data_IF_551234452955
#
_entry.id   IF_551234452955
#
_cell.length_a   1.000
_cell.length_b   1.000
_cell.length_c   1.000
_cell.angle_alpha   90.00
_cell.angle_beta   90.00
_cell.angle_gamma   90.00
#
_symmetry.space_group_name_H-M   'P 1'
#
loop_
_entity.id
_entity.type
_entity.pdbx_description
1 polymer ?
#
# COMPACT_ATOMS: atom_id res chain seq x y z
N UNK A 1 -3.64 -13.80 4.06
CA UNK A 1 -3.51 -12.76 3.01
C UNK A 1 -2.68 -11.56 3.05
N UNK A 2 -1.31 -11.59 2.36
CA UNK A 2 -0.74 -10.63 2.91
C UNK A 2 -0.82 -9.53 1.35
N UNK A 3 -1.11 -8.04 2.11
CA UNK A 3 -1.02 -6.79 1.85
C UNK A 3 0.23 -5.44 1.64
N UNK A 4 0.58 -5.53 0.58
CA UNK A 4 1.32 -4.31 0.34
C UNK A 4 0.65 -3.22 0.49
N UNK A 5 1.51 -1.79 1.34
CA UNK A 5 0.60 -0.50 1.23
C UNK A 5 1.50 0.31 1.20
N UNK A 6 1.64 1.33 0.05
CA UNK A 6 2.64 2.44 -0.65
C UNK A 6 1.79 4.19 -0.79
N UNK A 7 2.74 4.55 -0.26
CA UNK A 7 1.64 6.13 -0.21
C UNK A 7 3.15 7.19 -0.29
N UNK A 8 3.04 7.85 -1.53
CA UNK A 8 3.97 9.40 -1.40
C UNK A 8 3.32 10.21 -0.21
N UNK A 9 4.78 11.29 0.53
CA UNK A 9 4.41 11.45 1.71
C UNK A 9 3.09 12.00 2.36
N UNK A 10 2.28 11.96 2.10
CA UNK A 10 0.53 12.62 2.53
C UNK A 10 -0.57 11.76 2.22
N UNK A 11 -0.35 10.89 1.34
CA UNK A 11 -1.55 9.78 1.66
C UNK A 11 -1.42 8.48 2.78
N UNK A 12 -0.43 8.83 3.76
CA UNK A 12 0.36 8.55 4.90
C UNK A 12 -0.95 7.86 5.91
N UNK A 13 -1.30 9.10 5.64
CA UNK A 13 -2.47 8.77 7.27
C UNK A 13 -3.65 8.10 7.25
N UNK A 14 -4.27 7.98 5.55
CA UNK A 14 -4.90 7.11 5.23
C UNK A 14 -4.57 5.66 5.50
N UNK A 15 -3.44 5.19 5.32
CA UNK A 15 -2.89 4.25 5.43
C UNK A 15 -2.73 3.40 6.91
N UNK A 16 -2.10 4.20 7.89
CA UNK A 16 -1.98 3.93 9.07
C UNK A 16 -3.38 4.11 9.20
N UNK A 17 -4.78 4.20 8.93
CA UNK A 17 -5.76 4.11 9.72
C UNK A 17 -6.29 2.77 9.11
N UNK A 18 -6.21 2.05 7.72
CA UNK A 18 -5.95 0.95 7.21
C UNK A 18 -5.68 -0.08 7.81
N UNK A 19 -4.04 0.28 8.31
CA UNK A 19 -3.25 -0.82 9.15
C UNK A 19 -3.99 -1.08 10.48
N UNK A 20 -4.34 0.11 11.48
CA UNK A 20 -4.44 -0.37 12.74
C UNK A 20 -5.78 -0.95 12.36
N UNK A 21 -6.88 -0.67 11.66
CA UNK A 21 -8.03 -1.69 11.12
C UNK A 21 -8.20 -2.68 11.08
N UNK A 22 -6.72 -2.90 10.15
CA UNK A 22 -6.19 -4.70 9.92
C UNK A 22 -5.65 -5.62 10.91
N UNK A 23 -5.11 -4.47 11.70
CA UNK A 23 -4.13 -5.18 12.65
C UNK A 23 -4.79 -5.79 13.98
N UNK A 24 -6.08 -6.15 13.86
CA UNK A 24 -7.09 -6.67 14.86
C UNK A 24 -7.41 -8.41 14.03
N UNK A 25 -7.03 -8.35 12.98
CA UNK A 25 -7.26 -9.45 11.89
C UNK A 25 -5.82 -10.45 11.49
N UNK A 26 -6.33 -11.79 12.49
CA UNK A 26 -5.06 -12.50 12.06
C UNK A 26 -5.32 -13.56 10.40
N UNK A 27 -5.93 -13.47 9.79
CA UNK A 27 -6.27 -13.51 8.33
C UNK A 27 -5.56 -12.39 7.80
N UNK A 28 -5.36 -11.89 7.81
CA UNK A 28 -4.07 -10.10 7.45
C UNK A 28 -2.86 -9.83 7.39
N UNK A 29 -1.90 -9.73 6.64
CA UNK A 29 -0.76 -9.44 7.59
C UNK A 29 -0.39 -8.29 6.43
N UNK A 30 0.05 -6.84 6.93
CA UNK A 30 -0.21 -5.84 6.42
C UNK A 30 1.66 -5.39 6.37
N UNK A 31 2.25 -5.21 5.07
CA UNK A 31 3.82 -4.58 4.47
C UNK A 31 3.53 -3.02 4.41
N UNK A 32 4.20 -2.43 4.79
CA UNK A 32 4.30 -0.74 4.79
C UNK A 32 5.71 -0.76 3.70
N UNK A 33 5.40 -0.60 2.26
CA UNK A 33 6.48 -0.02 1.30
C UNK A 33 6.78 1.44 0.70
N UNK A 34 5.94 2.03 1.80
CA UNK A 34 5.89 3.83 1.21
C UNK A 34 7.16 4.22 1.99
N UNK A 35 7.23 4.97 0.71
CA UNK A 35 8.61 5.95 0.61
C UNK A 35 9.07 7.72 -0.14
N UNK A 36 9.44 8.24 0.43
CA UNK A 36 9.53 9.57 0.02
C UNK A 36 9.65 8.96 -1.74
N UNK A 37 9.16 10.01 -2.68
CA UNK A 37 9.46 9.81 -4.08
C UNK A 37 8.11 10.43 -4.80
N UNK A 38 8.21 9.79 -6.05
CA UNK A 38 6.95 9.98 -6.66
C UNK A 38 5.84 8.80 -7.02
N UNK A 39 4.65 8.96 -7.21
CA UNK A 39 3.81 8.36 -6.91
C UNK A 39 4.08 6.71 -7.91
N UNK A 40 4.67 7.20 -9.05
CA UNK A 40 5.06 6.81 -10.65
C UNK A 40 6.47 5.33 -9.88
N UNK A 41 7.01 5.57 -8.84
CA UNK A 41 7.98 4.59 -8.41
C UNK A 41 7.51 3.61 -7.46
N UNK A 42 6.93 4.19 -6.81
CA UNK A 42 6.03 3.64 -5.38
C UNK A 42 5.12 2.44 -5.87
N UNK A 43 4.07 3.22 -6.77
CA UNK A 43 2.85 2.59 -7.65
C UNK A 43 4.09 1.29 -8.66
N UNK A 44 4.83 1.07 -9.25
CA UNK A 44 5.60 0.44 -9.61
C UNK A 44 6.48 -0.55 -9.15
N UNK A 45 6.28 -0.20 -7.78
CA UNK A 45 7.17 -1.34 -7.02
C UNK A 45 6.32 -2.16 -6.12
N UNK A 46 5.09 -1.31 -5.74
CA UNK A 46 4.04 -2.41 -5.53
C UNK A 46 3.20 -3.11 -6.50
N UNK A 47 3.22 -2.96 -7.66
CA UNK A 47 2.70 -3.79 -8.52
C UNK A 47 3.92 -4.66 -8.97
N UNK A 48 5.31 -4.81 -8.71
CA UNK A 48 5.88 -5.55 -9.17
C UNK A 48 5.90 -6.65 -7.59
N UNK A 49 6.12 -6.07 -6.42
CA UNK A 49 5.80 -6.75 -5.62
C UNK A 49 4.37 -7.93 -5.46
N UNK A 50 3.36 -7.49 -6.05
CA UNK A 50 2.27 -8.47 -6.28
C UNK A 50 2.19 -9.16 -7.48
N UNK A 51 2.99 -8.64 -8.65
CA UNK A 51 2.93 -10.03 -9.54
C UNK A 51 4.25 -10.58 -9.33
N UNK A 52 5.00 -10.08 -8.78
CA UNK A 52 6.21 -11.53 -8.41
C UNK A 52 5.71 -12.31 -7.07
N UNK A 53 4.22 -11.96 -6.36
CA UNK A 53 3.75 -12.90 -5.70
C UNK A 53 4.45 -12.54 -4.09
N UNK A 54 4.99 -11.95 -4.31
CA UNK A 54 5.63 -11.66 -2.64
C UNK A 54 4.28 -10.69 -1.62
N UNK A 55 3.25 -10.07 -2.51
CA UNK A 55 2.29 -10.14 -1.95
C UNK A 55 1.35 -10.67 -2.48
N UNK A 56 -0.03 -11.41 -1.77
CA UNK A 56 -1.02 -11.27 -2.57
C UNK A 56 -2.29 -9.85 -2.85
N UNK A 57 -1.99 -8.88 -2.44
CA UNK A 57 -2.61 -7.62 -2.74
C UNK A 57 -1.60 -6.49 -2.53
N UNK A 58 -1.58 -5.31 -3.84
CA UNK A 58 -1.59 -3.76 -3.19
C UNK A 58 -2.79 -2.31 -3.60
N UNK A 59 -2.21 -2.03 -2.21
CA UNK A 59 -3.18 -0.68 -1.78
C UNK A 59 -2.20 0.56 -2.46
N UNK A 60 -2.21 1.44 -2.96
CA UNK A 60 -1.77 2.94 -3.47
C UNK A 60 -2.51 3.55 -2.84
N UNK A 61 -1.71 4.50 -1.90
CA UNK A 61 -2.75 6.25 -1.68
C UNK A 61 -1.99 7.20 -1.69
N UNK A 62 -2.49 8.23 -2.80
CA UNK A 62 -1.39 9.81 -3.12
C UNK A 62 -2.69 10.58 -2.09
N UNK A 63 -1.52 11.35 -1.99
CA UNK A 63 -2.18 12.95 -1.32
C UNK A 63 -3.61 13.40 -1.27
N UNK A 64 -3.68 13.39 -2.83
CA UNK A 64 -5.60 13.98 -2.84
C UNK A 64 -6.35 12.98 -3.21
N UNK A 65 -6.25 11.51 -2.88
CA UNK A 65 -7.29 9.83 -3.04
C UNK A 65 -7.47 10.11 -4.42
N UNK A 66 -7.32 10.82 -6.02
CA UNK A 66 -8.04 10.98 -7.17
C UNK A 66 -6.74 9.76 -8.53
N UNK A 67 -5.52 9.32 -7.04
CA UNK A 67 -4.61 8.44 -7.57
C UNK A 67 -4.47 6.81 -6.54
N UNK A 68 -5.74 6.06 -6.65
CA UNK A 68 -5.44 4.74 -5.59
C UNK A 68 -5.67 3.86 -6.77
N UNK A 69 -5.09 2.87 -6.64
CA UNK A 69 -4.44 1.97 -7.13
C UNK A 69 -4.52 0.77 -6.60
N UNK A 70 -5.47 0.10 -6.82
CA UNK A 70 -5.84 -1.67 -6.11
C UNK A 70 -5.87 -2.44 -7.01
N UNK A 71 -4.18 -2.95 -6.65
CA UNK A 71 -3.93 -4.36 -7.29
C UNK A 71 -4.39 -5.74 -6.71
#
# INVERSE_FOLDING_TARGET
MTIALGADGAGRPLLDAIADHWAGRGDITVTDLSRPGHYADISKVLAESVVNGEHDRGLYSSQTGGKSVVL
#
